data_IF_065925667840
#
_entry.id   IF_065925667840
#
_cell.length_a   1.000
_cell.length_b   1.000
_cell.length_c   1.000
_cell.angle_alpha   90.00
_cell.angle_beta   90.00
_cell.angle_gamma   90.00
#
_symmetry.space_group_name_H-M   'P 1'
#
loop_
_entity.id
_entity.type
_entity.pdbx_description
1 polymer ?
#
# COMPACT_ATOMS: atom_id res chain seq x y z
N UNK A 1 -13.73 -27.51 -37.82
CA UNK A 1 -13.34 -26.44 -36.92
C UNK A 1 -13.81 -26.73 -35.50
N UNK A 2 -12.75 -27.17 -34.54
CA UNK A 2 -13.68 -27.51 -33.08
C UNK A 2 -12.93 -26.25 -32.34
N UNK A 3 -14.31 -25.48 -32.19
CA UNK A 3 -14.57 -24.22 -31.41
C UNK A 3 -14.60 -25.07 -30.14
N UNK A 4 -13.48 -24.60 -28.90
CA UNK A 4 -13.45 -24.92 -27.73
C UNK A 4 -13.39 -23.60 -26.80
N UNK A 5 -14.55 -23.16 -26.00
CA UNK A 5 -14.35 -22.28 -24.85
C UNK A 5 -14.30 -23.10 -23.55
N UNK A 6 -13.36 -21.98 -23.23
CA UNK A 6 -12.84 -22.11 -21.87
C UNK A 6 -13.09 -21.20 -20.46
N UNK A 7 -14.30 -21.55 -19.73
CA UNK A 7 -14.65 -20.64 -18.67
C UNK A 7 -14.21 -20.75 -17.23
N UNK A 8 -13.48 -19.77 -16.70
CA UNK A 8 -12.81 -19.52 -14.99
C UNK A 8 -13.75 -18.57 -14.20
N UNK A 9 -13.99 -19.60 -12.81
CA UNK A 9 -15.45 -18.92 -12.20
C UNK A 9 -14.25 -18.75 -10.71
N UNK A 10 -14.99 -17.91 -9.92
CA UNK A 10 -14.25 -17.56 -8.94
C UNK A 10 -15.58 -17.21 -8.30
N UNK A 11 -15.93 -18.34 -6.95
CA UNK A 11 -16.97 -18.55 -6.22
C UNK A 11 -16.31 -17.36 -4.41
N UNK A 12 -17.49 -16.82 -4.24
CA UNK A 12 -17.43 -15.94 -2.96
C UNK A 12 -16.94 -14.58 -3.09
N UNK A 13 -17.96 -13.80 -3.74
CA UNK A 13 -18.03 -12.25 -4.18
C UNK A 13 -18.64 -12.11 -2.96
N UNK A 14 -18.55 -10.59 -2.50
CA UNK A 14 -19.56 -10.24 -1.48
C UNK A 14 -20.59 -9.86 -1.88
N UNK A 15 -21.01 -9.47 -3.33
CA UNK A 15 -22.38 -8.80 -4.14
C UNK A 15 -22.69 -10.22 -5.07
N UNK A 16 -22.33 -11.48 -4.59
CA UNK A 16 -23.05 -13.03 -5.09
C UNK A 16 -22.63 -13.22 -6.37
N UNK A 17 -22.23 -11.87 -6.97
CA UNK A 17 -21.68 -12.32 -8.84
C UNK A 17 -20.39 -13.12 -8.58
N UNK A 18 -20.37 -13.89 -9.76
CA UNK A 18 -19.26 -14.55 -10.27
C UNK A 18 -18.36 -13.84 -11.00
N UNK A 19 -17.30 -13.98 -10.27
CA UNK A 19 -15.64 -13.68 -11.20
C UNK A 19 -15.23 -14.79 -12.38
N UNK A 20 -15.92 -14.40 -13.73
CA UNK A 20 -15.66 -15.49 -14.72
C UNK A 20 -14.79 -14.50 -16.42
N UNK A 21 -14.36 -15.12 -16.80
CA UNK A 21 -13.54 -15.08 -17.95
C UNK A 21 -13.85 -16.29 -19.11
N UNK A 22 -14.36 -15.61 -20.53
CA UNK A 22 -14.49 -17.09 -21.67
C UNK A 22 -13.41 -17.09 -22.73
N UNK A 23 -12.97 -17.64 -23.10
CA UNK A 23 -11.89 -17.78 -24.25
C UNK A 23 -12.59 -18.82 -25.14
N UNK A 24 -12.40 -18.49 -26.16
CA UNK A 24 -12.64 -19.20 -27.75
C UNK A 24 -11.04 -19.20 -28.63
N UNK A 25 -10.93 -20.72 -28.73
CA UNK A 25 -9.98 -21.34 -29.52
C UNK A 25 -10.11 -22.11 -30.22
N UNK A 26 -9.31 -22.35 -31.09
CA UNK A 26 -9.32 -23.03 -32.35
C UNK A 26 -7.79 -24.49 -31.79
N UNK A 27 -8.57 -25.64 -31.23
CA UNK A 27 -6.70 -26.89 -31.03
C UNK A 27 -6.63 -27.02 -31.68
N UNK A 28 -4.91 -27.01 -32.99
CA UNK A 28 -4.45 -27.14 -33.66
C UNK A 28 -3.31 -28.01 -33.13
N UNK A 29 -3.20 -28.65 -31.79
CA UNK A 29 -2.55 -29.81 -31.42
C UNK A 29 -3.46 -30.36 -30.38
N UNK A 30 -2.37 -31.74 -30.41
CA UNK A 30 -3.14 -32.71 -28.92
C UNK A 30 -2.82 -31.95 -27.64
N UNK A 31 -1.67 -31.39 -27.39
CA UNK A 31 -1.37 -30.31 -26.58
C UNK A 31 -0.89 -28.87 -26.27
N UNK A 32 -2.10 -28.23 -25.97
CA UNK A 32 -1.74 -26.28 -25.95
C UNK A 32 -2.02 -26.41 -24.72
N UNK A 33 -1.44 -25.41 -24.53
CA UNK A 33 -1.13 -23.80 -23.65
C UNK A 33 -2.22 -22.70 -23.58
N UNK A 34 -3.54 -22.55 -23.26
CA UNK A 34 -4.64 -22.05 -23.29
C UNK A 34 -3.89 -20.61 -22.32
N UNK A 35 -3.53 -19.39 -22.27
CA UNK A 35 -3.50 -18.44 -21.49
C UNK A 35 -4.77 -17.73 -21.19
N UNK A 36 -5.58 -17.59 -19.79
CA UNK A 36 -6.70 -16.86 -19.64
C UNK A 36 -6.20 -16.02 -18.71
N UNK A 37 -7.01 -14.57 -18.58
CA UNK A 37 -6.83 -13.93 -17.35
C UNK A 37 -7.96 -13.06 -17.17
N UNK A 38 -7.62 -13.24 -16.06
CA UNK A 38 -9.10 -12.59 -14.89
C UNK A 38 -8.62 -11.19 -14.13
N UNK A 39 -9.41 -10.26 -14.00
CA UNK A 39 -8.68 -9.04 -13.60
C UNK A 39 -10.34 -8.49 -12.76
N UNK A 40 -9.81 -8.45 -11.68
CA UNK A 40 -11.14 -8.15 -10.51
C UNK A 40 -10.25 -6.93 -9.21
N UNK A 41 -10.97 -6.66 -8.50
CA UNK A 41 -10.72 -5.85 -7.27
C UNK A 41 -10.32 -6.84 -6.34
N UNK A 42 -9.24 -6.80 -6.15
CA UNK A 42 -9.01 -8.53 -4.93
C UNK A 42 -9.16 -7.61 -3.33
N UNK A 43 -9.53 -6.63 -2.74
CA UNK A 43 -9.43 -6.07 -1.83
C UNK A 43 -10.46 -6.79 -1.01
N UNK A 44 -11.51 -7.09 -1.17
CA UNK A 44 -12.61 -8.02 -1.00
C UNK A 44 -12.29 -8.80 -0.40
N UNK A 45 -11.09 -9.84 -0.82
CA UNK A 45 -10.55 -11.32 -0.79
C UNK A 45 -9.36 -10.89 0.12
N UNK A 46 -9.02 -10.19 0.94
CA UNK A 46 -8.00 -9.94 2.09
C UNK A 46 -7.54 -10.79 2.76
N UNK A 47 -6.49 -11.83 3.04
CA UNK A 47 -6.72 -13.03 3.87
C UNK A 47 -7.38 -14.06 3.11
N UNK A 48 -7.49 -14.15 2.03
CA UNK A 48 -8.90 -14.96 1.62
C UNK A 48 -7.84 -16.16 0.50
N UNK A 49 -7.95 -17.20 0.59
CA UNK A 49 -7.01 -18.36 -0.77
C UNK A 49 -8.61 -18.43 -1.23
N UNK A 50 -8.53 -17.73 -2.75
CA UNK A 50 -9.46 -18.20 -4.25
C UNK A 50 -8.97 -19.27 -4.86
N UNK A 51 -9.80 -20.62 -5.30
CA UNK A 51 -9.39 -21.06 -6.21
C UNK A 51 -10.28 -20.88 -7.37
N UNK A 52 -9.85 -20.92 -8.56
CA UNK A 52 -10.21 -21.00 -9.97
C UNK A 52 -10.56 -22.35 -10.53
N UNK A 53 -11.83 -22.54 -10.88
CA UNK A 53 -12.68 -23.76 -11.80
C UNK A 53 -12.10 -23.11 -13.33
N UNK A 54 -11.91 -24.28 -13.83
CA UNK A 54 -12.05 -24.48 -15.43
C UNK A 54 -12.91 -25.06 -15.95
N UNK A 55 -13.45 -24.71 -16.76
CA UNK A 55 -14.32 -25.50 -17.90
C UNK A 55 -14.47 -26.01 -19.45
N UNK A 56 -14.04 -26.51 -19.80
CA UNK A 56 -13.92 -26.99 -21.29
C UNK A 56 -15.08 -27.15 -22.05
N UNK A 57 -15.52 -26.68 -22.82
CA UNK A 57 -17.03 -26.40 -23.56
C UNK A 57 -16.65 -27.07 -25.41
N UNK A 58 -17.47 -27.54 -25.88
CA UNK A 58 -17.28 -28.08 -27.42
C UNK A 58 -18.61 -27.78 -27.86
N UNK A 59 -18.78 -26.76 -29.04
CA UNK A 59 -20.33 -26.71 -29.47
C UNK A 59 -21.05 -26.62 -28.20
N UNK A 60 -21.15 -25.57 -26.99
CA UNK A 60 -21.97 -25.58 -26.10
C UNK A 60 -22.26 -26.25 -25.47
N UNK A 61 -21.31 -27.87 -25.30
CA UNK A 61 -21.25 -28.90 -24.63
C UNK A 61 -20.28 -28.89 -24.37
N UNK A 62 -20.24 -29.00 -21.77
CA UNK A 62 -19.48 -29.42 -21.59
C UNK A 62 -18.36 -30.50 -21.20
N UNK A 63 -17.06 -30.60 -21.72
CA UNK A 63 -16.29 -31.87 -22.02
C UNK A 63 -15.64 -32.29 -21.11
N UNK A 64 -15.41 -31.35 -20.15
CA UNK A 64 -14.23 -31.82 -19.10
C UNK A 64 -14.14 -30.64 -18.02
N UNK A 65 -14.01 -30.42 -16.91
CA UNK A 65 -13.85 -29.51 -15.84
C UNK A 65 -12.65 -30.08 -15.12
N UNK A 66 -12.30 -28.90 -14.29
CA UNK A 66 -11.59 -28.99 -13.13
C UNK A 66 -12.18 -28.00 -11.95
N UNK A 67 -12.83 -28.82 -11.16
CA UNK A 67 -13.20 -27.85 -9.85
C UNK A 67 -12.96 -28.83 -8.25
N UNK A 68 -11.33 -28.65 -8.34
CA UNK A 68 -10.92 -29.43 -6.79
C UNK A 68 -10.38 -27.73 -6.09
N UNK A 69 -11.09 -27.44 -5.33
CA UNK A 69 -10.83 -26.49 -4.50
C UNK A 69 -9.50 -26.40 -3.70
N UNK A 70 -9.18 -27.79 -3.46
CA UNK A 70 -7.60 -28.05 -2.41
C UNK A 70 -6.53 -28.42 -3.51
N UNK A 71 -6.53 -27.81 -4.99
CA UNK A 71 -5.68 -27.84 -5.75
C UNK A 71 -5.07 -27.34 -5.36
N UNK A 72 -3.66 -26.84 -4.94
CA UNK A 72 -2.58 -25.55 -4.44
C UNK A 72 -2.29 -25.09 -5.68
N UNK A 73 -2.36 -25.85 -7.04
CA UNK A 73 -1.78 -25.16 -8.61
C UNK A 73 -2.64 -24.20 -8.85
N UNK A 74 -4.48 -24.34 -8.49
CA UNK A 74 -5.20 -23.60 -8.84
C UNK A 74 -6.11 -22.68 -7.32
N UNK A 75 -4.59 -22.74 -6.62
CA UNK A 75 -5.51 -21.58 -5.74
C UNK A 75 -4.48 -20.44 -5.36
N UNK A 76 -4.90 -18.98 -5.27
CA UNK A 76 -4.47 -18.04 -5.16
C UNK A 76 -4.50 -17.52 -3.74
N UNK A 77 -3.27 -17.40 -2.72
CA UNK A 77 -3.63 -16.36 -1.15
C UNK A 77 -3.27 -15.11 -2.09
N UNK A 78 -4.79 -14.26 -1.47
CA UNK A 78 -4.48 -12.47 -1.49
C UNK A 78 -4.23 -12.33 -0.17
N UNK A 79 -3.28 -11.81 -0.18
CA UNK A 79 -2.58 -11.68 1.01
C UNK A 79 -3.39 -10.08 1.78
N UNK A 80 -2.80 -9.92 3.26
CA UNK A 80 -4.02 -9.26 3.77
C UNK A 80 -3.61 -7.82 3.33
N UNK A 81 -4.48 -6.69 3.70
CA UNK A 81 -3.91 -5.21 3.11
C UNK A 81 -2.62 -5.02 3.77
N UNK A 82 -1.93 -4.06 2.81
CA UNK A 82 -0.92 -3.74 3.56
C UNK A 82 -0.49 -2.79 4.53
N UNK A 83 0.11 -3.16 5.24
CA UNK A 83 0.51 -2.28 6.96
C UNK A 83 1.37 -1.43 6.65
N UNK A 84 1.41 -0.13 6.95
CA UNK A 84 2.29 1.04 7.45
C UNK A 84 2.22 0.86 8.67
N UNK A 85 3.52 0.31 9.81
CA UNK A 85 3.66 1.18 10.73
C UNK A 85 4.75 2.19 10.26
N UNK A 86 4.65 3.55 11.00
CA UNK A 86 5.07 4.74 10.69
C UNK A 86 5.54 5.56 12.69
N UNK A 87 6.88 5.96 12.16
CA UNK A 87 7.74 6.57 13.64
C UNK A 87 8.10 7.76 13.26
N UNK A 88 7.59 8.87 13.61
CA UNK A 88 8.57 9.86 12.99
C UNK A 88 9.08 10.46 14.37
N UNK A 89 10.54 11.08 14.09
CA UNK A 89 11.25 11.86 14.56
C UNK A 89 11.82 12.73 14.45
N UNK A 90 12.32 13.65 15.29
CA UNK A 90 13.49 15.01 15.13
C UNK A 90 14.92 14.37 15.03
N UNK A 91 15.55 14.58 13.91
CA UNK A 91 16.92 13.60 13.13
C UNK A 91 17.89 14.31 14.37
N UNK A 92 17.41 15.50 15.00
CA UNK A 92 18.74 15.85 15.91
C UNK A 92 18.74 15.34 17.39
N UNK A 93 17.68 15.70 17.82
CA UNK A 93 17.31 14.71 18.86
C UNK A 93 17.29 13.39 19.21
N UNK A 94 16.66 12.65 18.04
CA UNK A 94 16.12 11.13 17.77
C UNK A 94 15.03 10.58 18.82
N UNK A 95 14.25 11.74 19.09
CA UNK A 95 12.76 12.03 20.19
C UNK A 95 11.67 12.43 19.26
N UNK A 96 10.34 12.46 19.37
CA UNK A 96 9.27 12.91 19.45
C UNK A 96 9.01 14.24 19.64
N UNK A 97 10.55 15.31 20.13
CA UNK A 97 10.59 16.34 20.27
C UNK A 97 11.66 16.90 19.82
N UNK A 98 11.34 18.27 19.21
CA UNK A 98 11.74 19.12 18.25
C UNK A 98 11.86 20.42 18.99
N UNK A 99 13.01 21.49 18.77
CA UNK A 99 13.47 22.55 19.13
C UNK A 99 13.21 23.19 17.92
N UNK A 100 12.15 24.11 18.14
CA UNK A 100 11.46 25.32 17.36
C UNK A 100 12.44 26.08 17.01
N UNK A 101 13.28 26.04 15.70
CA UNK A 101 14.35 26.86 15.03
C UNK A 101 14.43 26.74 13.92
N UNK A 102 14.91 27.80 12.90
CA UNK A 102 15.21 27.54 11.58
C UNK A 102 16.09 25.64 11.40
N UNK A 103 15.54 25.45 9.93
CA UNK A 103 16.20 24.21 9.67
C UNK A 103 16.16 23.46 10.88
N UNK A 104 14.97 22.52 10.96
CA UNK A 104 14.68 21.42 11.77
C UNK A 104 14.45 20.29 10.62
N UNK A 105 14.69 18.79 10.74
CA UNK A 105 14.50 17.55 9.91
C UNK A 105 13.68 16.80 10.44
N UNK A 106 12.30 16.82 10.54
CA UNK A 106 11.58 15.49 11.13
C UNK A 106 12.14 14.50 9.76
N UNK A 107 12.11 13.07 10.57
CA UNK A 107 12.49 11.99 9.68
C UNK A 107 11.35 10.78 10.40
N UNK A 108 11.19 10.40 9.04
CA UNK A 108 9.60 9.04 9.53
C UNK A 108 10.25 7.99 8.37
N UNK A 109 10.37 7.01 9.67
CA UNK A 109 10.59 5.91 9.70
C UNK A 109 9.24 4.49 9.27
N UNK A 110 9.07 4.74 7.87
CA UNK A 110 7.91 4.12 7.47
C UNK A 110 8.15 2.57 7.29
N UNK A 111 7.39 1.40 8.35
CA UNK A 111 7.69 0.12 8.00
C UNK A 111 6.80 -0.25 7.36
N UNK A 112 7.52 -0.92 6.07
CA UNK A 112 6.33 -1.60 5.18
C UNK A 112 6.28 -3.89 5.07
N UNK A 113 5.26 -3.91 5.16
CA UNK A 113 5.11 -5.35 5.20
C UNK A 113 4.51 -5.83 3.60
N UNK A 114 5.18 -7.00 3.52
CA UNK A 114 4.33 -7.94 2.36
C UNK A 114 4.03 -6.80 0.78
N UNK A 115 5.48 -5.97 0.76
CA UNK A 115 5.20 -5.56 -0.94
C UNK A 115 6.01 -6.75 -1.75
N UNK A 116 6.14 -6.31 -2.88
CA UNK A 116 6.02 -7.16 -3.98
C UNK A 116 7.71 -6.59 -4.57
N UNK A 117 8.55 -7.80 -4.09
CA UNK A 117 10.12 -7.90 -4.42
C UNK A 117 10.15 -7.05 -6.27
N UNK A 118 10.98 -6.59 -6.31
CA UNK A 118 11.28 -5.65 -8.05
C UNK A 118 10.48 -5.00 -8.54
N UNK A 119 9.45 -4.52 -7.80
CA UNK A 119 8.70 -3.34 -8.14
C UNK A 119 8.75 -2.11 -7.63
N UNK A 120 8.18 -0.76 -7.36
CA UNK A 120 8.69 0.04 -8.08
C UNK A 120 7.27 1.18 -7.15
N UNK A 121 7.56 1.41 -5.70
CA UNK A 121 6.49 2.22 -5.41
C UNK A 121 6.71 3.64 -4.89
N UNK A 122 5.76 4.75 -4.72
CA UNK A 122 5.93 5.96 -4.69
C UNK A 122 5.02 6.33 -2.97
N UNK A 123 6.24 6.38 -2.09
CA UNK A 123 5.71 6.62 -0.60
C UNK A 123 5.79 8.23 -0.72
N UNK A 124 4.62 8.93 -0.28
CA UNK A 124 4.18 10.40 -0.17
C UNK A 124 3.88 10.68 1.13
N UNK A 125 4.27 12.07 1.75
CA UNK A 125 4.06 12.37 3.17
C UNK A 125 3.69 13.52 3.26
N UNK A 126 2.91 14.33 4.30
CA UNK A 126 2.74 15.50 4.72
C UNK A 126 2.60 15.66 6.10
N UNK A 127 3.00 16.87 6.14
CA UNK A 127 3.10 17.64 7.50
C UNK A 127 1.84 17.87 8.14
N UNK A 128 1.10 17.66 9.12
CA UNK A 128 -0.45 17.94 9.62
C UNK A 128 -0.56 19.36 11.00
N UNK A 129 -1.05 20.26 10.85
CA UNK A 129 -1.15 20.32 12.20
C UNK A 129 -2.25 19.74 13.30
N UNK A 130 -1.79 19.22 14.10
CA UNK A 130 -2.57 18.60 15.15
C UNK A 130 -3.67 19.23 15.81
N UNK A 131 -3.66 20.61 16.19
CA UNK A 131 -4.71 21.86 16.38
C UNK A 131 -5.47 21.64 15.71
N UNK A 132 -5.32 22.31 14.73
CA UNK A 132 -6.67 22.41 13.36
C UNK A 132 -6.77 21.70 12.38
N UNK A 133 -5.85 20.24 12.60
CA UNK A 133 -6.39 19.01 11.94
C UNK A 133 -6.11 19.51 10.39
N UNK A 134 -5.12 20.57 9.97
CA UNK A 134 -5.11 21.20 8.61
C UNK A 134 -4.03 20.66 8.00
N UNK A 135 -3.24 20.59 6.62
CA UNK A 135 -1.64 20.40 6.43
C UNK A 135 -1.60 21.48 7.15
N UNK A 136 0.04 21.42 7.61
CA UNK A 136 0.88 22.12 8.48
C UNK A 136 1.33 23.33 7.26
N UNK A 137 1.24 24.72 7.00
CA UNK A 137 1.55 25.57 6.20
C UNK A 137 2.85 27.02 6.46
N UNK A 138 3.84 26.18 6.19
CA UNK A 138 4.76 27.14 6.03
C UNK A 138 5.16 28.12 4.98
N UNK A 139 5.21 29.41 5.30
CA UNK A 139 5.09 30.29 4.08
C UNK A 139 3.79 30.43 3.22
N UNK A 140 2.37 29.79 3.51
CA UNK A 140 1.68 29.34 2.87
C UNK A 140 1.33 28.29 1.69
N UNK A 141 3.18 27.20 2.14
CA UNK A 141 3.10 26.20 1.21
C UNK A 141 2.73 24.97 2.27
N UNK A 142 2.29 23.91 2.17
CA UNK A 142 2.23 22.63 2.83
C UNK A 142 3.72 22.08 2.50
N UNK A 143 4.08 21.30 4.21
CA UNK A 143 5.11 20.74 3.52
C UNK A 143 4.96 19.26 3.37
N UNK A 144 5.10 18.62 2.38
CA UNK A 144 5.34 17.39 2.09
C UNK A 144 6.85 17.01 1.53
N UNK A 145 6.89 15.39 1.77
CA UNK A 145 8.30 14.84 0.72
C UNK A 145 7.66 13.33 0.01
N UNK A 146 8.45 12.94 -1.04
CA UNK A 146 8.06 12.13 -1.91
C UNK A 146 8.88 11.42 -2.03
N UNK A 147 8.94 10.22 -2.41
CA UNK A 147 10.30 9.40 -2.49
C UNK A 147 9.85 7.94 -3.19
N UNK A 148 10.40 7.64 -4.57
CA UNK A 148 10.30 6.56 -5.12
C UNK A 148 11.16 5.61 -5.07
N UNK A 149 10.55 4.52 -4.86
CA UNK A 149 11.57 3.56 -3.94
C UNK A 149 11.43 2.49 -4.52
N UNK A 150 12.39 1.44 -4.87
CA UNK A 150 12.27 0.36 -5.57
C UNK A 150 12.70 -0.82 -4.63
N UNK A 151 11.74 -1.56 -3.96
CA UNK A 151 11.64 -2.82 -3.08
C UNK A 151 12.49 -3.81 -3.62
N UNK A 152 13.08 -4.26 -2.87
CA UNK A 152 14.28 -5.34 -2.50
C UNK A 152 13.95 -6.33 -1.80
N UNK A 153 13.10 -6.10 -1.06
CA UNK A 153 12.26 -7.14 0.40
C UNK A 153 11.10 -6.78 0.80
N UNK A 154 10.48 -7.97 0.75
CA UNK A 154 8.89 -7.64 1.10
C UNK A 154 8.78 -6.68 2.20
N UNK A 155 9.61 -7.29 3.25
CA UNK A 155 9.39 -6.36 4.67
C UNK A 155 10.54 -5.38 4.65
N UNK A 156 10.13 -4.31 5.47
CA UNK A 156 11.38 -3.52 5.47
C UNK A 156 11.10 -1.98 6.02
N UNK A 157 12.37 -0.70 5.76
CA UNK A 157 11.76 0.39 6.13
C UNK A 157 12.34 1.40 5.31
N UNK A 158 11.24 2.19 4.99
CA UNK A 158 11.94 3.09 4.08
C UNK A 158 11.78 4.72 4.49
N UNK A 159 12.88 5.24 4.65
CA UNK A 159 12.88 6.85 5.52
C UNK A 159 12.83 7.99 4.72
N UNK A 160 11.43 8.78 5.19
CA UNK A 160 11.22 10.06 4.26
C UNK A 160 11.80 11.27 5.66
N UNK A 161 12.25 12.10 5.07
CA UNK A 161 13.03 13.16 5.39
C UNK A 161 11.65 14.80 5.43
N UNK A 162 11.28 15.28 6.16
CA UNK A 162 10.57 16.50 5.96
C UNK A 162 11.33 18.10 6.75
N UNK A 163 11.77 18.39 5.38
CA UNK A 163 12.84 19.88 6.03
C UNK A 163 12.07 21.08 6.35
N UNK A 164 11.88 21.77 7.24
CA UNK A 164 10.97 23.34 7.59
C UNK A 164 11.54 24.35 8.73
N UNK A 165 11.33 25.02 8.32
CA UNK A 165 11.61 26.43 9.47
C UNK A 165 10.78 26.46 10.16
N UNK A 166 10.83 25.63 11.82
CA UNK A 166 9.54 25.51 12.56
C UNK A 166 10.16 26.85 13.64
N UNK A 167 10.68 27.81 13.37
CA UNK A 167 10.81 29.04 14.16
C UNK A 167 9.65 29.02 14.85
N UNK A 168 8.43 29.53 14.06
CA UNK A 168 7.37 29.82 15.17
C UNK A 168 6.48 28.54 15.59
N UNK A 169 6.77 27.48 15.33
CA UNK A 169 6.29 26.36 16.10
C UNK A 169 6.40 25.95 17.39
N UNK A 170 6.80 27.08 18.04
CA UNK A 170 6.65 26.77 19.53
C UNK A 170 5.39 26.34 19.98
N UNK A 171 5.60 25.24 21.27
CA UNK A 171 4.22 24.69 21.85
C UNK A 171 3.29 24.08 20.60
N UNK A 172 3.63 24.14 19.67
CA UNK A 172 2.93 23.44 18.39
C UNK A 172 3.09 22.00 18.23
N UNK A 173 1.90 21.20 18.06
CA UNK A 173 2.34 19.50 17.97
C UNK A 173 1.87 19.42 16.44
N UNK A 174 2.91 18.44 15.63
CA UNK A 174 2.58 18.36 14.01
C UNK A 174 2.37 16.22 13.75
N UNK A 175 1.60 16.20 13.18
CA UNK A 175 1.19 14.65 13.18
C UNK A 175 2.08 14.28 11.55
N UNK A 176 2.69 13.13 11.23
CA UNK A 176 3.09 13.11 9.69
C UNK A 176 1.87 11.97 9.24
N UNK A 177 1.41 12.09 7.91
CA UNK A 177 0.68 11.07 7.23
C UNK A 177 1.53 10.91 6.28
N UNK A 178 1.31 9.44 6.19
CA UNK A 178 1.91 9.28 4.71
C UNK A 178 0.74 7.91 3.77
N UNK A 179 1.04 8.14 2.46
CA UNK A 179 0.45 7.08 1.56
C UNK A 179 1.28 6.46 0.69
N UNK A 180 0.76 5.48 0.50
CA UNK A 180 1.67 4.61 -0.27
C UNK A 180 0.75 4.06 -1.33
N UNK A 181 1.79 4.24 -2.91
CA UNK A 181 1.06 4.26 -4.55
C UNK A 181 1.84 3.26 -4.90
N UNK A 182 1.48 2.14 -5.58
CA UNK A 182 1.47 1.38 -6.63
C UNK A 182 1.01 1.88 -7.80
N UNK A 183 1.84 1.66 -9.14
CA UNK A 183 0.85 2.33 -10.09
C UNK A 183 -0.01 3.71 -10.28
N UNK A 184 0.36 4.12 -9.78
CA UNK A 184 -0.62 5.52 -9.18
C UNK A 184 -1.76 5.34 -8.40
N UNK A 185 -2.35 4.21 -8.19
CA UNK A 185 -3.07 3.48 -6.77
C UNK A 185 -2.25 3.57 -5.63
N UNK A 186 -3.62 4.61 -5.13
CA UNK A 186 -3.01 4.11 -3.35
C UNK A 186 -3.39 3.00 -3.20
N UNK A 187 -2.47 2.10 -2.52
CA UNK A 187 -2.49 1.25 -1.87
C UNK A 187 -2.49 0.87 -0.12
N UNK A 188 -2.15 1.98 0.66
CA UNK A 188 -1.88 2.08 1.67
C UNK A 188 -1.72 3.28 2.06
N UNK A 189 -2.20 3.77 3.52
CA UNK A 189 -2.17 4.80 4.13
C UNK A 189 -2.01 4.77 5.29
N UNK A 190 -1.60 6.14 6.25
CA UNK A 190 -1.56 6.25 7.56
C UNK A 190 -1.86 7.52 8.26
N UNK A 191 -3.42 7.56 8.46
CA UNK A 191 -4.38 8.93 8.48
C UNK A 191 -4.34 9.62 10.07
N UNK A 192 -3.62 9.04 11.09
CA UNK A 192 -4.06 9.03 12.49
C UNK A 192 -4.05 10.75 13.63
N UNK A 193 -4.32 11.55 12.81
CA UNK A 193 -4.06 12.78 13.94
C UNK A 193 -3.53 12.34 15.49
N UNK A 194 -4.36 11.46 15.83
CA UNK A 194 -4.17 11.53 17.25
C UNK A 194 -2.90 10.52 17.71
N UNK A 195 -2.38 9.85 16.35
CA UNK A 195 -0.89 8.83 16.88
C UNK A 195 0.30 9.72 17.33
N UNK A 196 0.79 8.99 18.67
CA UNK A 196 1.80 9.68 19.20
C UNK A 196 2.97 8.84 18.79
N UNK A 197 3.17 7.74 17.72
CA UNK A 197 4.32 7.58 17.39
C UNK A 197 4.32 8.63 16.33
N UNK A 198 3.49 9.39 15.77
CA UNK A 198 3.49 10.06 14.65
C UNK A 198 3.43 11.93 14.60
N UNK A 199 3.48 11.84 16.38
CA UNK A 199 3.45 13.30 16.44
C UNK A 199 5.08 13.61 17.14
N UNK A 200 5.15 15.04 16.79
CA UNK A 200 6.11 15.99 16.56
C UNK A 200 5.63 17.33 17.76
N UNK A 201 6.52 17.55 18.55
CA UNK A 201 6.35 18.25 19.82
C UNK A 201 7.18 19.45 19.41
N UNK A 202 7.02 20.41 19.01
CA UNK A 202 7.90 21.38 19.13
C UNK A 202 8.35 22.37 20.55
N UNK A 203 9.34 22.29 20.90
CA UNK A 203 9.34 23.20 22.09
C UNK A 203 10.26 24.25 22.44
N UNK A 204 10.24 25.29 22.51
CA UNK A 204 10.99 26.72 23.04
C UNK A 204 12.41 25.80 23.62
N UNK A 205 13.53 26.52 22.77
CA UNK A 205 15.10 26.01 22.83
C UNK A 205 15.37 26.82 24.23
N UNK A 206 16.03 26.28 25.74
CA UNK A 206 16.25 26.70 26.90
C UNK A 206 17.93 27.05 26.65
N UNK A 207 18.36 27.88 27.08
CA UNK A 207 19.46 28.24 26.95
C UNK A 207 19.90 27.29 28.50
N UNK A 208 21.01 26.82 29.15
CA UNK A 208 20.91 26.17 30.52
C UNK A 208 22.48 27.30 30.69
N UNK A 209 22.05 28.14 31.28
CA UNK A 209 23.23 28.90 31.69
C UNK A 209 24.27 28.03 32.40
N UNK A 210 25.30 27.95 31.86
CA UNK A 210 26.78 26.93 32.65
C UNK A 210 27.28 28.06 33.59
N UNK A 211 26.78 27.34 35.10
CA UNK A 211 27.77 27.87 35.87
C UNK A 211 28.93 27.74 36.02
#
# INVERSE_FOLDING_TARGET
MLKREESLQVKDQPSGDLLTTEKTFTADDSKMDVPMEIQFNASAFAGRTIAVYEYFYQDGVEISKHEDPNDKKQQIYVKDKLKLNTTAIDLISGTHEAIAKKDVTIRDNVDHFGLIEGQEYVLKGILMDQKTEEPLLIDGKPITAEKTVQITEADGTVNMDFTLNASELNNHSIVVYEYLYHDGQLIASHEDINDEDQTITFKVGSLKPTL
#
